data_IF_472700302047
#
_entry.id   IF_472700302047
#
_cell.length_a   1.000
_cell.length_b   1.000
_cell.length_c   1.000
_cell.angle_alpha   90.00
_cell.angle_beta   90.00
_cell.angle_gamma   90.00
#
_symmetry.space_group_name_H-M   'P 1'
#
loop_
_entity.id
_entity.type
_entity.pdbx_description
1 polymer ?
#
# COMPACT_ATOMS: atom_id res chain seq x y z
N UNK A 1 -4.10 -13.14 -27.26
CA UNK A 1 -3.04 -11.71 -27.44
C UNK A 1 -2.77 -11.47 -28.96
N UNK A 2 -3.07 -11.88 -29.91
CA UNK A 2 -3.24 -11.15 -30.91
C UNK A 2 -4.34 -10.22 -30.92
N UNK A 3 -5.68 -10.24 -30.80
CA UNK A 3 -6.72 -9.90 -30.60
C UNK A 3 -6.70 -8.33 -29.18
N UNK A 4 -6.28 -8.64 -28.67
CA UNK A 4 -6.02 -7.29 -27.58
C UNK A 4 -4.99 -6.80 -28.66
N UNK A 5 -3.75 -7.01 -29.51
CA UNK A 5 -3.29 -5.93 -30.27
C UNK A 5 -3.84 -5.07 -31.14
N UNK A 6 -4.93 -5.87 -31.80
CA UNK A 6 -5.40 -5.18 -32.42
C UNK A 6 -6.46 -4.79 -32.59
N UNK A 7 -6.75 -4.82 -30.67
CA UNK A 7 -7.85 -4.01 -30.40
C UNK A 7 -7.02 -2.50 -29.94
N UNK A 8 -5.84 -2.48 -29.65
CA UNK A 8 -5.26 -0.69 -28.72
C UNK A 8 -4.71 -0.44 -30.60
N UNK A 9 -4.63 -0.75 -31.77
CA UNK A 9 -3.98 0.30 -33.05
C UNK A 9 -5.42 0.30 -33.76
N UNK A 10 -6.29 0.08 -33.11
CA UNK A 10 -7.89 0.54 -33.81
C UNK A 10 -8.55 1.34 -32.71
N UNK A 11 -8.09 1.29 -31.27
CA UNK A 11 -8.10 2.42 -30.71
C UNK A 11 -7.02 3.33 -31.18
N UNK A 12 -6.12 3.48 -31.42
CA UNK A 12 -4.92 4.25 -30.88
C UNK A 12 -5.12 5.17 -32.56
N UNK A 13 -5.52 4.73 -33.31
CA UNK A 13 -6.48 5.57 -34.70
C UNK A 13 -7.34 6.30 -34.60
N UNK A 14 -8.07 5.55 -33.52
CA UNK A 14 -9.17 6.35 -33.48
C UNK A 14 -8.81 7.51 -32.37
N UNK A 15 -8.31 7.33 -31.71
CA UNK A 15 -7.89 8.48 -30.73
C UNK A 15 -7.25 9.76 -31.41
N UNK A 16 -6.31 9.21 -32.25
CA UNK A 16 -5.34 10.10 -33.07
C UNK A 16 -6.68 11.02 -34.55
N UNK A 17 -7.41 10.64 -34.64
CA UNK A 17 -8.54 11.04 -35.39
C UNK A 17 -9.74 12.05 -34.78
N UNK A 18 -10.26 11.66 -33.14
CA UNK A 18 -10.76 12.56 -32.65
C UNK A 18 -9.74 14.66 -32.70
N UNK A 19 -10.92 14.98 -32.61
CA UNK A 19 -11.36 16.86 -33.20
C UNK A 19 -11.12 17.20 -31.77
N UNK A 20 -11.58 16.80 -30.55
CA UNK A 20 -11.52 16.92 -29.72
C UNK A 20 -11.35 15.54 -28.32
N UNK A 21 -10.31 15.67 -27.69
CA UNK A 21 -9.30 15.04 -26.65
C UNK A 21 -9.87 15.38 -25.25
N UNK A 22 -10.55 14.59 -24.43
CA UNK A 22 -11.31 14.70 -23.48
C UNK A 22 -10.27 13.77 -22.25
N UNK A 23 -10.32 13.85 -21.34
CA UNK A 23 -9.92 13.32 -20.58
C UNK A 23 -9.94 11.42 -20.42
N UNK A 24 -10.96 11.42 -20.27
CA UNK A 24 -12.03 10.32 -20.21
C UNK A 24 -11.00 9.02 -21.48
N UNK A 25 -10.72 9.79 -23.02
CA UNK A 25 -10.00 9.26 -24.55
C UNK A 25 -8.43 9.46 -23.97
N UNK A 26 -7.92 10.09 -23.67
CA UNK A 26 -6.92 9.86 -22.71
C UNK A 26 -6.42 8.79 -21.78
N UNK A 27 -7.40 8.66 -20.62
CA UNK A 27 -6.84 7.92 -19.55
C UNK A 27 -7.30 6.42 -20.22
N UNK A 28 -8.44 6.43 -21.38
CA UNK A 28 -8.74 4.81 -22.14
C UNK A 28 -7.79 4.19 -23.12
N UNK A 29 -7.05 5.32 -23.75
CA UNK A 29 -6.25 4.77 -24.63
C UNK A 29 -4.59 4.46 -23.44
N UNK A 30 -4.39 4.85 -22.70
CA UNK A 30 -3.32 4.65 -21.50
C UNK A 30 -3.85 3.54 -20.99
N UNK A 31 -4.61 3.35 -20.56
CA UNK A 31 -4.93 2.06 -19.84
C UNK A 31 -4.98 0.90 -20.62
N UNK A 32 -5.48 0.90 -21.67
CA UNK A 32 -5.34 0.05 -23.31
C UNK A 32 -3.65 -0.55 -22.81
N UNK A 33 -2.53 0.22 -23.97
CA UNK A 33 -1.58 0.33 -23.17
C UNK A 33 -0.83 -0.32 -21.87
N UNK A 34 -1.29 0.23 -20.92
CA UNK A 34 -0.31 -0.49 -19.74
C UNK A 34 -1.27 -1.87 -19.59
N UNK A 35 -2.76 -2.45 -19.90
CA UNK A 35 -3.15 -3.47 -20.12
C UNK A 35 -2.36 -4.75 -20.79
N UNK A 36 -1.84 -4.35 -21.31
CA UNK A 36 -1.19 -4.90 -22.87
C UNK A 36 0.46 -5.16 -22.34
N UNK A 37 1.07 -4.52 -21.38
CA UNK A 37 1.60 -4.23 -20.92
C UNK A 37 3.18 -3.21 -21.61
N UNK A 38 2.19 -2.53 -22.89
CA UNK A 38 3.59 -1.44 -23.14
C UNK A 38 3.52 -0.23 -22.47
N UNK A 39 4.30 -0.21 -21.23
CA UNK A 39 4.07 1.00 -19.91
C UNK A 39 4.50 1.82 -20.63
N UNK A 40 5.93 1.75 -21.50
CA UNK A 40 6.45 3.09 -21.89
C UNK A 40 5.99 3.70 -23.05
N UNK A 41 5.00 3.36 -24.30
CA UNK A 41 4.22 3.76 -24.50
C UNK A 41 3.32 4.74 -24.11
N UNK A 42 2.32 4.12 -23.16
CA UNK A 42 1.62 4.52 -22.21
C UNK A 42 2.02 5.80 -21.91
N UNK A 43 3.44 5.62 -21.12
CA UNK A 43 4.12 6.55 -20.85
C UNK A 43 4.25 7.80 -21.11
N UNK A 44 4.55 7.90 -22.47
CA UNK A 44 4.96 9.12 -23.76
C UNK A 44 3.64 9.33 -23.97
N UNK A 45 2.26 8.81 -24.11
CA UNK A 45 0.93 9.19 -24.02
C UNK A 45 0.38 10.14 -23.10
N UNK A 46 0.92 9.14 -21.64
CA UNK A 46 0.56 10.65 -20.65
C UNK A 46 0.99 11.83 -20.88
N UNK A 47 2.33 11.85 -20.99
CA UNK A 47 3.17 13.12 -21.02
C UNK A 47 2.48 14.07 -22.05
N UNK A 48 2.18 13.67 -23.03
CA UNK A 48 0.97 14.41 -23.70
C UNK A 48 -0.35 14.83 -23.43
N UNK A 49 -0.64 14.28 -22.42
CA UNK A 49 -1.72 14.79 -21.77
C UNK A 49 -1.99 15.89 -21.35
N UNK A 50 -2.51 16.88 -21.67
CA UNK A 50 -2.73 18.77 -21.72
C UNK A 50 -2.63 18.86 -20.20
N UNK A 51 -4.11 17.83 -19.09
CA UNK A 51 -4.29 18.24 -18.28
C UNK A 51 -3.90 16.67 -17.49
N UNK A 52 -3.65 16.44 -16.76
CA UNK A 52 -3.34 15.01 -15.50
C UNK A 52 -4.21 15.15 -14.88
N UNK A 53 -4.92 14.18 -14.06
CA UNK A 53 -6.08 14.09 -13.01
C UNK A 53 -5.48 12.57 -12.32
N UNK A 54 -6.12 12.69 -11.38
CA UNK A 54 -6.18 11.52 -10.57
C UNK A 54 -5.93 10.07 -11.26
N UNK A 55 -6.87 10.15 -11.92
CA UNK A 55 -6.72 8.97 -12.86
C UNK A 55 -5.69 8.33 -13.35
N UNK A 56 -5.61 9.55 -14.40
CA UNK A 56 -4.44 9.35 -15.27
C UNK A 56 -2.89 9.01 -14.69
N UNK A 57 -3.36 9.61 -13.36
CA UNK A 57 -1.84 9.25 -12.65
C UNK A 57 -1.73 7.82 -11.99
N UNK A 58 -2.94 7.35 -11.64
CA UNK A 58 -2.75 5.89 -10.94
C UNK A 58 -2.86 5.01 -11.79
N UNK A 59 -3.76 4.73 -12.91
CA UNK A 59 -3.34 3.84 -14.15
C UNK A 59 -2.26 3.89 -14.61
N UNK A 60 -1.23 5.46 -14.41
CA UNK A 60 0.06 4.81 -14.71
C UNK A 60 1.09 4.27 -13.68
N UNK A 61 1.04 4.82 -12.48
CA UNK A 61 1.31 4.26 -11.44
C UNK A 61 0.91 2.73 -11.29
N UNK A 62 0.30 2.03 -11.30
CA UNK A 62 -0.74 0.63 -11.37
C UNK A 62 0.23 0.12 -12.44
N UNK A 63 0.46 0.57 -13.55
CA UNK A 63 1.25 0.21 -14.73
C UNK A 63 2.60 -0.11 -14.80
N UNK A 64 3.01 0.57 -13.93
CA UNK A 64 4.29 0.62 -13.71
C UNK A 64 4.56 -0.50 -12.34
N UNK A 65 4.12 -0.44 -11.29
CA UNK A 65 3.90 -1.54 -10.04
C UNK A 65 3.70 -2.39 -10.11
N UNK A 66 2.36 -2.97 -11.23
CA UNK A 66 1.58 -4.15 -11.26
C UNK A 66 2.48 -5.18 -12.37
N UNK A 67 3.03 -4.44 -13.47
CA UNK A 67 3.89 -5.49 -14.08
C UNK A 67 5.04 -5.40 -13.63
N UNK A 68 5.45 -5.50 -13.08
CA UNK A 68 7.10 -5.39 -12.03
C UNK A 68 8.12 -5.37 -12.39
N UNK A 69 8.20 -4.70 -14.17
CA UNK A 69 9.44 -4.80 -14.55
C UNK A 69 10.34 -3.96 -13.68
N UNK A 70 9.86 -2.63 -13.36
CA UNK A 70 10.48 -0.94 -13.01
C UNK A 70 9.53 -0.92 -11.92
N UNK A 71 9.53 -1.29 -10.46
CA UNK A 71 8.66 -0.70 -9.32
C UNK A 71 9.61 0.96 -9.06
N UNK A 72 11.00 1.31 -9.38
CA UNK A 72 11.03 2.39 -9.22
C UNK A 72 10.97 3.54 -10.01
N UNK A 73 10.34 3.49 -11.20
CA UNK A 73 9.68 4.21 -12.14
C UNK A 73 8.07 4.70 -11.16
N UNK A 74 7.61 3.74 -11.20
CA UNK A 74 6.37 4.16 -10.71
C UNK A 74 6.55 4.83 -9.54
N UNK A 75 7.19 4.38 -8.38
CA UNK A 75 7.67 5.02 -7.04
C UNK A 75 8.14 6.20 -7.33
N UNK A 76 8.82 6.97 -8.35
CA UNK A 76 9.10 8.41 -8.81
C UNK A 76 8.20 8.78 -9.84
N UNK A 77 6.44 8.39 -10.27
CA UNK A 77 5.82 9.33 -10.39
C UNK A 77 4.65 9.13 -9.11
N UNK A 78 4.58 8.34 -8.70
CA UNK A 78 3.98 8.39 -7.21
C UNK A 78 4.55 9.74 -6.59
N UNK A 79 5.46 9.60 -6.46
CA UNK A 79 6.15 11.04 -5.68
C UNK A 79 6.12 12.43 -6.37
N UNK A 80 6.07 12.06 -7.93
CA UNK A 80 5.67 13.38 -8.88
C UNK A 80 4.25 13.91 -7.99
N UNK A 81 3.11 12.82 -8.45
CA UNK A 81 2.27 13.03 -8.34
C UNK A 81 1.55 14.24 -7.02
N UNK A 82 2.20 13.09 -5.70
CA UNK A 82 2.19 14.15 -4.29
C UNK A 82 2.92 15.59 -4.73
N UNK A 83 3.85 15.63 -5.17
CA UNK A 83 4.37 17.34 -5.44
C UNK A 83 3.66 18.16 -5.95
N UNK A 84 2.99 17.68 -7.19
CA UNK A 84 1.62 18.65 -7.61
C UNK A 84 0.88 18.73 -6.79
N UNK A 85 0.64 18.85 -5.93
CA UNK A 85 -0.64 18.33 -5.17
C UNK A 85 -1.91 17.63 -5.48
N UNK A 86 -1.57 16.31 -5.72
CA UNK A 86 -2.83 15.32 -6.34
C UNK A 86 -3.04 14.48 -5.27
N UNK A 87 -3.87 14.63 -4.77
CA UNK A 87 -4.58 13.72 -3.79
C UNK A 87 -4.94 12.31 -4.48
N UNK A 88 -3.61 11.40 -3.68
CA UNK A 88 -3.89 9.88 -4.15
C UNK A 88 -4.84 9.27 -3.59
N UNK A 89 -5.84 8.27 -3.82
CA UNK A 89 -6.69 7.58 -3.61
C UNK A 89 -6.41 5.83 -2.69
N UNK A 90 -6.78 5.50 -2.14
CA UNK A 90 -6.66 4.19 -1.28
C UNK A 90 -5.82 3.29 -2.09
N UNK A 91 -6.88 2.85 -3.61
CA UNK A 91 -5.88 2.07 -4.49
C UNK A 91 -4.78 2.71 -5.02
N UNK A 92 -4.22 3.52 -5.45
CA UNK A 92 -2.97 3.75 -5.26
C UNK A 92 -1.74 4.01 -4.31
N UNK A 93 -2.34 3.92 -2.69
CA UNK A 93 -1.27 3.42 -2.02
C UNK A 93 -1.19 1.96 -1.53
N UNK A 94 -2.32 1.58 -1.88
CA UNK A 94 -2.14 0.04 -1.81
C UNK A 94 -0.88 -0.76 -2.82
N UNK A 95 -1.63 -0.31 -4.07
CA UNK A 95 -0.60 -0.42 -5.30
C UNK A 95 0.42 0.19 -4.43
N UNK A 96 1.19 1.33 -4.17
CA UNK A 96 2.47 1.54 -3.87
C UNK A 96 3.01 1.09 -2.66
N UNK A 97 2.54 0.52 -1.69
CA UNK A 97 3.05 -0.17 -0.38
C UNK A 97 3.30 -2.10 -1.27
N UNK A 98 2.60 -2.35 -1.59
CA UNK A 98 2.74 -4.14 -2.18
C UNK A 98 3.81 -3.73 -3.50
N UNK A 99 4.08 -2.84 -4.13
CA UNK A 99 5.21 -2.43 -4.59
C UNK A 99 6.34 -2.79 -4.02
N UNK A 100 6.33 -1.88 -2.56
CA UNK A 100 7.66 -1.87 -1.37
C UNK A 100 7.92 -3.26 -0.81
N UNK A 101 6.69 -3.49 -0.68
CA UNK A 101 6.64 -4.84 -0.43
C UNK A 101 7.38 -6.05 -0.87
N UNK A 102 6.74 -6.03 -1.82
CA UNK A 102 7.35 -7.15 -2.89
C UNK A 102 8.80 -7.24 -3.10
N UNK A 103 9.35 -5.42 -3.01
CA UNK A 103 11.00 -5.26 -3.50
C UNK A 103 11.60 -5.09 -1.89
N UNK A 104 11.29 -5.59 -0.85
CA UNK A 104 11.75 -5.03 -0.01
C UNK A 104 12.36 -3.48 0.60
N UNK A 105 11.20 -2.43 0.20
CA UNK A 105 11.57 -1.28 -0.06
C UNK A 105 11.24 -0.53 1.26
N UNK A 106 12.13 -0.68 2.42
CA UNK A 106 11.62 -0.23 3.78
C UNK A 106 11.69 1.48 3.81
N UNK A 107 12.81 1.85 3.26
CA UNK A 107 12.73 3.27 3.07
C UNK A 107 11.57 4.05 2.46
N UNK A 108 11.04 3.77 1.63
CA UNK A 108 10.39 4.13 0.54
C UNK A 108 8.95 3.59 0.84
N UNK A 109 8.75 3.17 1.33
CA UNK A 109 7.44 2.18 2.14
C UNK A 109 7.14 3.27 3.36
N UNK A 110 8.28 3.66 4.31
CA UNK A 110 7.81 4.44 5.78
C UNK A 110 7.66 6.01 4.84
N UNK A 111 8.24 6.51 3.75
CA UNK A 111 7.49 7.62 3.48
C UNK A 111 6.22 8.03 3.03
N UNK A 112 6.40 6.94 2.81
CA UNK A 112 4.75 6.72 1.93
C UNK A 112 3.59 6.59 3.00
N UNK A 113 4.07 5.70 4.08
CA UNK A 113 3.15 5.85 5.61
C UNK A 113 3.04 7.41 6.18
N UNK A 114 4.42 7.80 6.50
CA UNK A 114 4.01 8.92 6.93
C UNK A 114 3.45 9.98 5.80
N UNK A 115 3.03 9.65 4.70
CA UNK A 115 2.54 10.99 3.38
C UNK A 115 1.04 10.91 3.55
N UNK A 116 0.82 9.68 3.86
CA UNK A 116 -0.74 8.94 4.57
C UNK A 116 -0.96 9.62 5.62
N UNK A 117 -0.47 9.56 6.66
CA UNK A 117 -0.94 10.02 8.51
C UNK A 117 -0.69 11.92 7.50
N UNK A 118 0.47 12.37 7.12
CA UNK A 118 0.29 13.85 6.72
C UNK A 118 -0.82 14.60 6.04
N UNK A 119 -0.96 13.72 5.13
CA UNK A 119 -1.89 14.55 3.64
C UNK A 119 -3.44 13.85 4.05
N UNK A 120 -3.26 12.79 4.41
CA UNK A 120 -4.68 12.47 4.05
C UNK A 120 -5.41 11.40 4.72
N UNK A 121 -5.27 11.91 6.10
CA UNK A 121 -5.68 11.13 7.50
C UNK A 121 -5.79 10.12 7.88
N UNK A 122 -6.83 9.80 8.49
CA UNK A 122 -6.88 8.32 9.51
C UNK A 122 -6.71 7.26 8.18
N UNK A 123 -5.82 6.02 8.25
CA UNK A 123 -5.95 5.17 7.62
C UNK A 123 -6.39 4.25 7.39
N UNK A 124 -7.33 3.75 6.27
CA UNK A 124 -8.32 3.38 6.04
C UNK A 124 -8.14 1.68 6.54
N UNK A 125 -8.97 0.81 6.40
CA UNK A 125 -8.81 -0.65 7.32
C UNK A 125 -7.79 -1.19 5.82
N UNK A 126 -8.14 -1.13 4.70
CA UNK A 126 -7.27 -1.08 3.41
C UNK A 126 -5.92 -1.05 3.42
N UNK A 127 -5.52 0.32 3.88
CA UNK A 127 -4.18 0.56 4.03
C UNK A 127 -3.46 0.10 4.99
N UNK A 128 -4.22 0.19 5.97
CA UNK A 128 -3.77 -0.40 7.10
C UNK A 128 -2.96 -2.12 7.09
N UNK A 129 -3.62 -2.92 6.51
CA UNK A 129 -3.77 -3.97 5.49
C UNK A 129 -2.92 -4.00 5.10
N UNK A 130 -2.18 -3.69 3.95
CA UNK A 130 -1.33 -3.16 2.98
C UNK A 130 -0.41 -2.97 3.93
N UNK A 131 -0.39 -1.82 4.79
CA UNK A 131 0.96 -1.74 5.57
C UNK A 131 1.27 -2.72 6.62
N UNK A 132 0.28 -3.74 7.00
CA UNK A 132 0.97 -4.52 7.84
C UNK A 132 1.61 -5.78 6.44
N UNK A 133 1.23 -5.87 6.00
CA UNK A 133 1.97 -6.89 4.40
C UNK A 133 3.22 -5.95 4.15
N UNK A 134 3.35 -4.71 3.96
CA UNK A 134 4.71 -4.06 3.71
C UNK A 134 5.62 -4.16 4.72
N UNK A 135 5.31 -3.57 5.83
CA UNK A 135 6.62 -3.91 7.36
C UNK A 135 7.12 -5.49 7.56
N UNK A 136 5.77 -6.41 7.26
CA UNK A 136 6.30 -7.69 7.32
C UNK A 136 7.50 -7.77 6.65
N UNK A 137 6.96 -8.03 5.18
CA UNK A 137 8.35 -8.29 4.46
C UNK A 137 9.09 -7.43 4.09
N UNK A 138 9.53 -6.11 4.47
CA UNK A 138 10.55 -5.24 4.62
C UNK A 138 10.98 -5.53 5.95
N UNK A 139 11.15 -6.73 6.94
CA UNK A 139 12.03 -7.33 7.86
C UNK A 139 11.25 -6.14 9.09
N UNK A 140 10.53 -5.58 9.30
CA UNK A 140 9.68 -4.92 10.66
C UNK A 140 8.31 -5.21 11.15
N UNK A 141 8.51 -6.87 11.44
CA UNK A 141 7.27 -7.34 12.15
C UNK A 141 6.82 -6.28 12.82
N UNK A 142 7.82 -5.74 14.18
CA UNK A 142 7.01 -4.90 15.54
C UNK A 142 6.19 -3.74 14.64
N UNK A 143 6.67 -3.11 14.06
CA UNK A 143 6.08 -1.88 12.70
C UNK A 143 4.87 -2.81 12.35
N UNK A 144 4.76 -3.60 11.81
CA UNK A 144 3.68 -4.56 11.61
C UNK A 144 2.90 -4.51 12.36
N UNK A 145 3.26 -5.45 14.02
CA UNK A 145 2.28 -5.17 14.94
C UNK A 145 1.73 -4.18 15.75
N UNK A 146 2.43 -2.98 15.35
CA UNK A 146 2.05 -1.33 16.13
C UNK A 146 0.86 -0.99 14.87
N UNK A 147 1.06 -1.10 13.54
CA UNK A 147 -0.26 -0.80 13.04
C UNK A 147 -1.22 -2.19 12.79
N UNK A 148 -1.13 -2.92 12.91
CA UNK A 148 -2.22 -3.89 13.48
C UNK A 148 -2.83 -3.45 14.92
N UNK A 149 -2.04 -3.34 15.82
CA UNK A 149 -2.85 -3.18 17.14
C UNK A 149 -3.79 -1.19 17.13
N UNK A 150 -2.95 -0.71 15.93
CA UNK A 150 -3.88 0.45 15.98
C UNK A 150 -5.11 0.14 15.57
N UNK A 151 -5.42 -0.72 14.92
CA UNK A 151 -6.85 -0.87 14.47
C UNK A 151 -7.90 -1.57 15.59
N UNK A 152 -8.73 0.05 15.21
CA UNK A 152 -10.43 -0.85 16.05
C UNK A 152 -11.47 -1.73 15.53
N UNK A 153 -11.16 -1.58 13.84
CA UNK A 153 -12.18 -2.89 13.48
C UNK A 153 -10.54 -3.50 12.72
N UNK A 154 -11.02 -4.76 12.63
CA UNK A 154 -9.91 -5.26 12.07
C UNK A 154 -11.00 -6.95 11.28
N UNK A 155 -10.66 -7.14 10.11
CA UNK A 155 -11.18 -8.40 9.28
C UNK A 155 -9.78 -9.68 9.03
N UNK A 156 -10.25 -10.64 8.54
CA UNK A 156 -9.38 -11.92 8.34
C UNK A 156 -8.70 -11.41 7.69
N UNK A 157 -8.61 -10.66 6.32
CA UNK A 157 -7.62 -10.52 5.97
C UNK A 157 -6.38 -9.77 6.61
N UNK A 158 -6.99 -9.00 7.32
CA UNK A 158 -5.65 -8.05 8.08
C UNK A 158 -5.10 -8.94 9.21
N UNK A 159 -5.68 -10.38 9.82
CA UNK A 159 -5.45 -11.13 10.87
C UNK A 159 -4.61 -12.01 10.14
N UNK A 160 -4.94 -12.36 8.91
CA UNK A 160 -3.91 -13.75 8.47
C UNK A 160 -2.64 -12.85 8.11
N UNK A 161 -2.57 -11.22 7.27
CA UNK A 161 -1.44 -10.45 7.23
C UNK A 161 -0.54 -10.57 8.51
N UNK A 162 -1.12 -10.36 9.60
CA UNK A 162 -0.24 -10.22 10.66
C UNK A 162 0.42 -11.85 11.19
N UNK A 163 -0.23 -12.56 10.82
CA UNK A 163 -0.16 -13.85 11.44
C UNK A 163 1.06 -14.43 10.32
N UNK A 164 0.70 -14.16 9.27
CA UNK A 164 1.64 -14.67 7.68
C UNK A 164 3.26 -13.62 8.18
N UNK A 165 2.95 -12.57 8.78
CA UNK A 165 4.20 -11.64 9.27
C UNK A 165 4.98 -12.28 10.36
N UNK A 166 4.11 -13.16 11.61
CA UNK A 166 4.81 -13.42 12.32
C UNK A 166 5.70 -14.85 11.85
N UNK A 167 5.04 -15.80 11.07
CA UNK A 167 5.79 -16.97 10.37
C UNK A 167 6.97 -16.70 9.40
N UNK A 168 7.13 -15.63 8.79
CA UNK A 168 8.00 -15.51 7.98
C UNK A 168 8.88 -14.71 8.93
N UNK A 169 8.79 -14.26 10.00
CA UNK A 169 9.83 -14.18 10.73
C UNK A 169 10.55 -15.06 11.76
N UNK A 170 9.64 -16.05 12.05
CA UNK A 170 10.92 -17.57 12.36
C UNK A 170 9.87 -17.44 14.03
N UNK A 171 8.67 -16.40 14.12
CA UNK A 171 8.03 -16.38 15.18
C UNK A 171 6.67 -17.02 15.59
N UNK A 172 6.97 -18.71 15.49
CA UNK A 172 5.24 -19.34 15.13
C UNK A 172 4.14 -18.94 16.20
N UNK A 173 4.83 -19.24 17.49
CA UNK A 173 4.03 -18.95 18.77
C UNK A 173 3.53 -17.75 19.25
N UNK A 174 3.82 -16.23 18.56
CA UNK A 174 3.37 -15.41 18.87
C UNK A 174 2.31 -15.50 17.34
N UNK A 175 2.67 -16.33 16.34
CA UNK A 175 1.30 -15.88 15.28
C UNK A 175 0.47 -16.98 15.47
N UNK A 176 0.60 -18.36 16.15
CA UNK A 176 -0.42 -19.22 16.80
C UNK A 176 -1.47 -18.70 17.80
N UNK A 177 -0.40 -17.95 18.85
CA UNK A 177 -1.52 -17.08 19.77
C UNK A 177 -2.33 -15.60 19.25
N UNK A 178 -1.61 -15.11 18.33
CA UNK A 178 -2.86 -14.42 17.53
C UNK A 178 -3.90 -14.86 16.64
N UNK A 179 -3.67 -16.73 16.35
CA UNK A 179 -4.99 -16.96 15.75
C UNK A 179 -6.24 -17.15 16.41
N UNK A 180 -5.32 -17.81 17.63
CA UNK A 180 -6.26 -18.14 18.92
C UNK A 180 -7.08 -16.47 19.21
N UNK A 181 -6.75 -15.87 19.62
CA UNK A 181 -7.15 -13.96 19.28
C UNK A 181 -8.21 -13.86 18.68
N UNK A 182 -8.06 -14.47 17.40
CA UNK A 182 -8.76 -14.26 16.24
C UNK A 182 -10.25 -15.25 16.48
N UNK A 183 -9.93 -15.87 17.00
CA UNK A 183 -10.98 -17.51 17.05
C UNK A 183 -11.70 -17.25 17.96
N UNK A 184 -11.31 -15.94 19.23
CA UNK A 184 -11.76 -16.10 20.34
C UNK A 184 -11.28 -17.46 21.49
N UNK A 185 -10.46 -18.59 21.26
CA UNK A 185 -9.75 -19.27 22.16
C UNK A 185 -9.05 -18.99 22.50
N UNK A 186 -9.31 -18.24 24.15
CA UNK A 186 -8.28 -18.16 25.40
C UNK A 186 -7.24 -19.12 25.51
N UNK A 187 -6.34 -19.59 25.42
CA UNK A 187 -5.65 -20.54 26.15
C UNK A 187 -5.75 -20.34 27.84
N UNK A 188 -6.27 -20.51 28.86
CA UNK A 188 -6.37 -20.34 30.34
C UNK A 188 -4.91 -21.23 30.18
N UNK A 189 -3.60 -20.46 30.45
CA UNK A 189 -2.48 -21.03 30.78
C UNK A 189 -2.59 -22.18 31.66
N UNK A 190 -2.55 -23.56 31.53
CA UNK A 190 -2.19 -24.05 32.36
C UNK A 190 -1.20 -23.90 33.03
N UNK A 191 -1.04 -23.72 34.01
CA UNK A 191 0.15 -23.46 35.03
C UNK A 191 1.37 -24.42 34.42
N UNK A 192 2.42 -24.39 34.17
CA UNK A 192 3.96 -24.41 34.59
C UNK A 192 4.67 -23.75 34.83
N UNK A 193 5.12 -23.44 35.72
CA UNK A 193 6.13 -22.83 36.86
C UNK A 193 7.51 -22.27 36.19
N UNK A 194 7.30 -20.93 35.94
CA UNK A 194 9.05 -20.09 35.57
C UNK A 194 8.69 -18.28 35.64
N UNK A 195 8.47 -17.91 36.81
CA UNK A 195 7.56 -16.75 36.96
C UNK A 195 8.63 -15.80 35.64
N UNK A 196 8.21 -15.06 35.49
CA UNK A 196 8.01 -13.70 35.30
C UNK A 196 6.73 -12.45 34.60
N UNK A 197 6.77 -11.87 35.72
CA UNK A 197 5.76 -10.61 35.71
C UNK A 197 4.70 -10.29 34.46
N UNK A 198 3.58 -10.44 35.52
CA UNK A 198 2.16 -9.23 35.29
C UNK A 198 2.53 -8.32 34.26
N UNK A 199 1.76 -8.51 33.05
CA UNK A 199 1.37 -7.42 32.61
C UNK A 199 0.03 -6.61 32.43
N UNK A 200 -0.28 -6.67 33.24
CA UNK A 200 -1.47 -5.35 33.91
C UNK A 200 -2.17 -5.04 32.49
N UNK A 201 -3.82 -5.57 32.42
CA UNK A 201 -4.53 -5.16 31.50
C UNK A 201 -4.66 -3.77 31.67
N UNK A 202 -4.71 -2.86 30.65
CA UNK A 202 -5.05 -1.68 30.69
C UNK A 202 -6.37 -0.76 29.96
N UNK A 203 -7.56 -1.12 29.76
CA UNK A 203 -8.24 0.14 29.44
C UNK A 203 -8.06 0.23 27.99
N UNK A 204 -9.26 -0.24 27.19
CA UNK A 204 -9.80 0.47 26.40
C UNK A 204 -10.56 1.77 26.90
N UNK A 205 -10.35 2.99 26.75
CA UNK A 205 -11.45 4.47 26.52
C UNK A 205 -10.25 5.40 26.72
N UNK A 206 -10.11 5.97 25.44
CA UNK A 206 -9.29 7.86 25.64
C UNK A 206 -8.11 8.04 25.80
N UNK A 207 -7.26 8.17 24.89
CA UNK A 207 -7.57 9.92 24.04
C UNK A 207 -6.44 9.07 23.07
N UNK A 208 -6.60 9.83 21.86
CA UNK A 208 -6.18 9.55 20.41
C UNK A 208 -5.10 10.65 19.63
N UNK A 209 -5.08 11.45 21.15
CA UNK A 209 -3.82 12.57 20.07
C UNK A 209 -2.47 12.57 20.70
N UNK A 210 -1.85 11.56 21.51
CA UNK A 210 -0.83 11.68 21.69
C UNK A 210 0.13 10.66 21.14
N UNK A 211 -0.59 9.59 20.08
CA UNK A 211 0.27 8.05 19.53
C UNK A 211 0.80 8.87 18.15
N UNK A 212 0.43 9.74 17.88
CA UNK A 212 0.98 10.28 15.92
C UNK A 212 1.66 11.43 16.61
N UNK A 213 2.38 11.87 17.54
CA UNK A 213 3.15 12.64 18.22
C UNK A 213 4.86 12.29 18.04
N UNK A 214 4.65 10.85 18.89
CA UNK A 214 5.69 9.80 18.64
C UNK A 214 6.11 9.16 17.47
N UNK A 215 5.15 9.17 16.24
CA UNK A 215 5.37 8.75 15.40
C UNK A 215 6.25 9.75 14.18
N UNK A 216 6.12 10.89 14.36
CA UNK A 216 6.97 11.87 13.55
C UNK A 216 8.59 12.24 14.63
N UNK A 217 8.10 11.55 15.48
CA UNK A 217 9.95 12.26 16.11
C UNK A 217 11.09 10.77 15.70
N UNK A 218 10.59 9.54 15.10
CA UNK A 218 11.16 8.63 14.55
C UNK A 218 11.43 8.39 13.05
N UNK A 219 11.00 9.37 12.96
CA UNK A 219 10.91 9.44 11.32
C UNK A 219 11.50 10.51 10.73
N UNK A 220 12.33 11.49 11.39
CA UNK A 220 13.40 12.65 11.43
C UNK A 220 14.67 12.22 11.20
N UNK A 221 15.86 11.62 10.50
CA UNK A 221 16.96 12.45 10.20
C UNK A 221 17.34 11.65 8.84
N UNK A 222 17.63 12.36 7.93
CA UNK A 222 18.20 12.26 6.63
C UNK A 222 20.04 12.39 6.68
N UNK A 223 20.58 11.19 6.17
CA UNK A 223 21.74 10.73 6.16
C UNK A 223 21.98 11.11 4.53
#
# INVERSE_FOLDING_TARGET
MYASFDLIHSASRLFDSMSNRDSVSWNSIISGYVRVGYVDTAHRIFDQMPMKNVVSWNIMISGYLNKARNPGCGLKLFREMIKMGVKGIDTTFVVVLTACSRSARLKEGKSVHGSIIKNFGMSTLIIKTALIDMYSKCRRVDAARRVFNSMLVRNIVSWNAMILGYCIHGCPDDGISLFHEMIGIMHCDDDYGGGRKERKRSKVLHTNSGLWSGFVSDFGQPS
#
